data_IF_350533007221
#
_entry.id   IF_350533007221
#
_cell.length_a   1.000
_cell.length_b   1.000
_cell.length_c   1.000
_cell.angle_alpha   90.00
_cell.angle_beta   90.00
_cell.angle_gamma   90.00
#
_symmetry.space_group_name_H-M   'P 1'
#
loop_
_entity.id
_entity.type
_entity.pdbx_description
1 polymer ?
#
# COMPACT_ATOMS: atom_id res chain seq x y z
N UNK A 1 -9.90 13.44 5.40
CA UNK A 1 -9.20 12.23 6.41
C UNK A 1 -8.81 10.71 5.37
N UNK A 2 -7.98 10.19 5.66
CA UNK A 2 -7.40 8.54 5.72
C UNK A 2 -8.57 8.03 5.66
N UNK A 3 -8.52 7.17 6.62
CA UNK A 3 -9.94 6.67 7.17
C UNK A 3 -11.39 7.01 6.21
N UNK A 4 -11.68 8.13 6.14
CA UNK A 4 -13.22 8.87 5.71
C UNK A 4 -13.24 8.29 4.75
N UNK A 5 -11.59 8.65 3.84
CA UNK A 5 -11.72 8.30 2.03
C UNK A 5 -11.47 6.97 1.65
N UNK A 6 -10.87 6.17 2.82
CA UNK A 6 -11.31 4.96 2.63
C UNK A 6 -12.25 3.85 2.69
N UNK A 7 -13.34 4.79 3.04
CA UNK A 7 -14.89 4.19 3.49
C UNK A 7 -14.97 3.62 4.99
N UNK A 8 -13.87 4.01 5.78
CA UNK A 8 -14.77 4.04 7.28
C UNK A 8 -15.83 4.79 7.79
N UNK A 9 -16.59 4.74 8.45
CA UNK A 9 -17.25 5.34 9.01
C UNK A 9 -16.57 7.06 9.89
N UNK A 10 -17.14 7.92 9.66
CA UNK A 10 -16.38 8.84 10.11
C UNK A 10 -16.45 9.14 11.07
N UNK A 11 -17.01 8.55 12.10
CA UNK A 11 -17.05 8.44 13.50
C UNK A 11 -16.22 7.94 14.52
N UNK A 12 -15.69 6.77 13.65
CA UNK A 12 -14.53 5.74 14.23
C UNK A 12 -13.35 5.95 13.50
N UNK A 13 -13.14 6.73 11.87
CA UNK A 13 -12.28 6.67 11.48
C UNK A 13 -10.54 6.78 11.44
N UNK A 14 -10.66 8.30 12.80
CA UNK A 14 -9.11 8.04 13.81
C UNK A 14 -8.50 7.18 14.09
N UNK A 15 -10.09 7.16 15.47
CA UNK A 15 -9.43 5.61 16.34
C UNK A 15 -9.29 4.32 14.98
N UNK A 16 -9.99 4.00 14.38
CA UNK A 16 -9.28 2.79 13.55
C UNK A 16 -8.36 2.89 12.61
N UNK A 17 -7.95 4.19 12.25
CA UNK A 17 -6.60 4.46 11.66
C UNK A 17 -5.60 4.75 12.58
N UNK A 18 -5.64 5.19 13.84
CA UNK A 18 -4.10 4.93 14.60
C UNK A 18 -4.11 3.43 15.11
N UNK A 19 -5.32 2.74 15.51
CA UNK A 19 -4.91 1.46 15.52
C UNK A 19 -4.43 0.20 14.65
N UNK A 20 -4.29 0.96 13.60
CA UNK A 20 -3.96 0.08 12.42
C UNK A 20 -2.16 0.80 12.17
N UNK A 21 -2.08 1.97 12.72
CA UNK A 21 -1.16 2.83 12.58
C UNK A 21 -0.31 1.93 13.70
N UNK A 22 -0.52 2.11 15.24
CA UNK A 22 -0.18 1.62 15.70
C UNK A 22 0.41 -0.29 16.03
N UNK A 23 -0.10 -1.13 14.70
CA UNK A 23 -0.20 -2.64 14.98
C UNK A 23 -1.19 -2.64 15.91
N UNK A 24 -2.02 -2.30 16.90
CA UNK A 24 -2.77 -2.65 17.63
C UNK A 24 -3.90 -3.87 17.06
N UNK A 25 -4.50 -3.29 15.69
CA UNK A 25 -5.29 -3.79 15.12
C UNK A 25 -4.88 -4.03 14.00
N UNK A 26 -4.95 -5.43 13.06
CA UNK A 26 -4.75 -5.54 11.37
C UNK A 26 -5.92 -5.48 10.62
N UNK A 27 -5.97 -4.26 9.81
CA UNK A 27 -7.01 -4.50 9.05
C UNK A 27 -7.27 -5.62 7.79
N UNK A 28 -8.43 -5.82 7.36
CA UNK A 28 -8.73 -6.77 6.46
C UNK A 28 -8.30 -6.44 5.50
N UNK A 29 -7.99 -7.56 4.37
CA UNK A 29 -7.47 -7.06 3.08
C UNK A 29 -8.31 -6.45 2.09
N UNK A 30 -9.39 -6.19 2.23
CA UNK A 30 -10.37 -5.33 2.03
C UNK A 30 -10.46 -4.01 1.84
N UNK A 31 -10.05 -3.58 3.75
CA UNK A 31 -9.83 -2.44 3.91
C UNK A 31 -8.37 -1.72 3.30
N UNK A 32 -7.14 -2.90 3.63
CA UNK A 32 -5.97 -2.61 2.63
C UNK A 32 -5.97 -2.03 1.41
N UNK A 33 -6.80 -3.06 0.57
CA UNK A 33 -7.05 -2.39 -0.93
C UNK A 33 -7.74 -0.97 -0.54
N UNK A 34 -8.54 -0.46 0.16
CA UNK A 34 -9.41 0.47 0.13
C UNK A 34 -8.36 1.95 0.33
N UNK A 35 -7.38 1.47 1.25
CA UNK A 35 -6.27 2.14 1.95
C UNK A 35 -5.07 2.31 0.72
N UNK A 36 -5.04 1.33 0.13
CA UNK A 36 -3.97 1.32 -1.09
C UNK A 36 -4.22 2.28 -1.66
N UNK A 37 -5.63 2.41 -2.32
CA UNK A 37 -6.17 3.36 -3.32
C UNK A 37 -6.35 4.24 -3.41
N UNK A 38 -6.60 4.71 -1.95
CA UNK A 38 -6.27 6.23 -1.09
C UNK A 38 -5.28 6.79 -1.21
N UNK A 39 -4.10 5.98 -0.96
CA UNK A 39 -2.62 6.31 -1.15
C UNK A 39 -1.98 6.17 -2.23
N UNK A 40 -2.45 5.92 -3.36
CA UNK A 40 -1.81 5.55 -4.68
C UNK A 40 -0.56 4.79 -4.38
N UNK A 41 -0.76 3.34 -3.76
CA UNK A 41 0.13 3.06 -3.42
C UNK A 41 -0.16 1.43 -3.69
N UNK A 42 0.98 -0.10 -4.44
CA UNK A 42 0.12 -1.27 -4.25
C UNK A 42 -0.46 -2.09 -3.32
N UNK A 43 -0.48 -2.55 -3.39
CA UNK A 43 -1.63 -3.27 -2.17
C UNK A 43 -0.74 -4.46 -1.08
N UNK A 44 0.50 -4.85 -2.17
CA UNK A 44 1.87 -5.71 -1.76
C UNK A 44 2.78 -4.60 -0.85
N UNK A 45 2.65 -3.70 -1.22
CA UNK A 45 3.52 -2.83 -0.16
C UNK A 45 2.76 -2.37 1.33
N UNK A 46 2.03 -2.52 1.69
CA UNK A 46 2.02 -2.90 3.36
C UNK A 46 1.96 -4.56 3.33
N UNK A 47 2.74 -5.31 2.90
CA UNK A 47 2.94 -6.23 3.57
C UNK A 47 4.91 -6.53 3.32
N UNK A 48 5.14 -6.06 3.11
CA UNK A 48 6.61 -5.78 2.94
C UNK A 48 7.56 -5.05 3.53
N UNK A 49 7.02 -5.31 4.83
CA UNK A 49 7.16 -4.87 6.37
C UNK A 49 9.06 -4.99 6.55
N UNK A 50 9.08 -6.28 6.38
CA UNK A 50 10.33 -7.14 6.73
C UNK A 50 11.44 -6.37 5.94
N UNK A 51 11.17 -5.82 4.83
CA UNK A 51 12.60 -5.54 4.13
C UNK A 51 11.91 -4.46 2.63
N UNK A 52 13.29 -3.14 3.48
CA UNK A 52 12.73 -2.17 2.78
C UNK A 52 12.93 -1.72 1.34
N UNK A 53 13.99 -2.34 0.91
CA UNK A 53 14.38 -2.37 -0.60
C UNK A 53 12.96 -3.31 -1.24
N UNK A 54 12.43 -4.12 -0.74
CA UNK A 54 10.85 -4.68 -1.83
C UNK A 54 10.37 -3.41 -1.49
N UNK A 55 9.92 -3.11 -0.12
CA UNK A 55 8.83 -2.17 -0.35
C UNK A 55 9.34 -0.90 -1.39
N UNK A 56 10.27 -0.66 -1.31
CA UNK A 56 10.84 0.60 -2.25
C UNK A 56 10.70 0.54 -4.12
N UNK A 57 11.10 -0.79 -4.02
CA UNK A 57 11.02 -1.21 -5.44
C UNK A 57 9.43 -1.43 -5.99
N UNK A 58 8.47 -1.90 -5.04
CA UNK A 58 7.00 -2.19 -5.36
C UNK A 58 6.13 -0.74 -5.97
N UNK A 59 6.79 0.08 -4.55
CA UNK A 59 6.33 1.41 -4.81
C UNK A 59 6.56 2.42 -5.78
N UNK A 60 7.92 2.39 -6.28
CA UNK A 60 8.83 2.68 -7.46
C UNK A 60 8.44 2.05 -8.76
N UNK A 61 8.00 0.63 -8.80
CA UNK A 61 7.86 -0.22 -9.90
C UNK A 61 6.28 0.19 -9.97
N UNK A 62 5.49 0.33 -9.24
CA UNK A 62 4.22 1.18 -9.45
C UNK A 62 3.81 2.22 -9.87
N UNK A 63 4.95 3.26 -9.83
CA UNK A 63 4.81 4.62 -10.38
C UNK A 63 5.88 4.67 -11.65
N UNK A 64 6.34 4.05 -12.06
CA UNK A 64 7.72 3.52 -13.67
C UNK A 64 6.63 4.08 -14.73
N UNK A 65 7.35 4.54 -15.31
CA UNK A 65 6.29 4.40 -16.91
C UNK A 65 7.04 3.43 -17.34
N UNK A 66 5.67 3.10 -18.42
CA UNK A 66 5.77 1.65 -19.33
C UNK A 66 6.88 1.42 -20.00
N UNK A 67 7.95 2.11 -20.29
CA UNK A 67 9.08 1.54 -20.58
C UNK A 67 9.64 1.41 -19.81
N UNK A 68 10.37 1.92 -18.65
CA UNK A 68 11.36 1.53 -17.40
C UNK A 68 10.67 -0.15 -16.87
N UNK A 69 9.51 -0.18 -16.85
CA UNK A 69 8.85 -1.11 -16.63
C UNK A 69 9.65 -2.82 -17.11
N UNK A 70 9.23 -2.61 -18.73
CA UNK A 70 9.27 -3.07 -19.83
C UNK A 70 10.82 -3.38 -19.55
N UNK A 71 11.97 -2.75 -19.26
CA UNK A 71 13.52 -2.94 -19.06
C UNK A 71 13.89 -3.34 -17.81
N UNK A 72 13.02 -2.89 -16.64
CA UNK A 72 12.86 -4.27 -15.61
C UNK A 72 12.75 -5.36 -15.93
N UNK A 73 11.62 -5.72 -16.56
CA UNK A 73 11.21 -7.03 -16.99
C UNK A 73 12.59 -7.95 -17.86
N UNK A 74 12.82 -6.69 -18.72
CA UNK A 74 14.05 -7.75 -19.66
C UNK A 74 15.29 -8.30 -18.31
N UNK A 75 15.23 -7.25 -17.75
CA UNK A 75 16.81 -7.06 -16.81
C UNK A 75 16.47 -8.52 -15.73
N UNK A 76 15.59 -9.02 -15.79
CA UNK A 76 14.88 -10.10 -14.39
C UNK A 76 14.01 -11.30 -15.33
N UNK A 77 14.01 -10.82 -16.46
CA UNK A 77 14.17 -12.13 -17.66
C UNK A 77 15.03 -12.79 -17.29
N UNK A 78 15.56 -14.36 -17.12
CA UNK A 78 16.69 -15.26 -17.52
C UNK A 78 16.61 -15.39 -19.21
#
# INVERSE_FOLDING_TARGET
MLGIEAGIDAFVASTRINRYELGIHRPDLLTVRKLAKVLGVPVAFFFADEDDEIAEMLLRYSKAAPRARLAVRKLLSE
#
